data_IF_834377454707
#
_entry.id   IF_834377454707
#
_cell.length_a   1.000
_cell.length_b   1.000
_cell.length_c   1.000
_cell.angle_alpha   90.00
_cell.angle_beta   90.00
_cell.angle_gamma   90.00
#
_symmetry.space_group_name_H-M   'P 1'
#
loop_
_entity.id
_entity.type
_entity.pdbx_description
1 polymer ?
#
# COMPACT_ATOMS: atom_id res chain seq x y z
N UNK A 1 -2.10 18.58 -19.33
CA UNK A 1 -2.68 17.42 -19.02
C UNK A 1 -1.50 16.12 -18.00
N UNK A 2 -1.54 16.52 -16.95
CA UNK A 2 -1.22 15.66 -16.20
C UNK A 2 -1.07 14.03 -16.51
N UNK A 3 0.21 13.43 -17.12
CA UNK A 3 -0.34 11.82 -17.53
C UNK A 3 -0.58 10.98 -15.74
N UNK A 4 -1.35 10.49 -15.69
CA UNK A 4 -1.53 9.63 -14.57
C UNK A 4 -1.75 8.15 -14.86
N UNK A 5 -0.79 7.14 -14.23
CA UNK A 5 -1.08 5.73 -13.99
C UNK A 5 -1.94 5.66 -12.59
N UNK A 6 -2.36 4.41 -12.25
CA UNK A 6 -3.16 3.65 -11.53
C UNK A 6 -2.50 1.90 -12.26
N UNK A 7 -3.06 1.11 -10.88
CA UNK A 7 -3.25 0.32 -10.84
C UNK A 7 -4.78 -0.23 -11.14
N UNK A 8 -4.58 -1.60 -12.28
CA UNK A 8 -5.44 -1.57 -13.07
C UNK A 8 -6.99 -2.50 -12.05
N UNK A 9 -8.13 -2.35 -12.17
CA UNK A 9 -9.07 -2.47 -10.93
C UNK A 9 -9.57 -4.06 -10.59
N UNK A 10 -8.70 -4.88 -11.32
CA UNK A 10 -8.47 -6.54 -11.06
C UNK A 10 -7.45 -6.67 -9.84
N UNK A 11 -6.49 -5.98 -9.81
CA UNK A 11 -5.56 -6.08 -8.61
C UNK A 11 -6.02 -5.42 -7.64
N UNK A 12 -5.05 -6.23 -6.25
CA UNK A 12 -5.17 -5.36 -5.06
C UNK A 12 -5.37 -3.43 -4.94
N UNK A 13 -4.15 -3.13 -5.25
CA UNK A 13 -4.14 -1.78 -5.38
C UNK A 13 -5.43 -0.92 -6.78
N UNK A 14 -5.51 -1.28 -7.53
CA UNK A 14 -6.87 -0.52 -8.60
C UNK A 14 -8.09 -0.98 -7.69
N UNK A 15 -8.29 -2.09 -7.03
CA UNK A 15 -9.64 -2.15 -6.25
C UNK A 15 -9.76 -1.24 -5.16
N UNK A 16 -8.41 -0.89 -4.44
CA UNK A 16 -8.39 0.21 -3.42
C UNK A 16 -8.50 1.60 -4.26
N UNK A 17 -7.87 1.60 -5.29
CA UNK A 17 -8.21 2.97 -6.40
C UNK A 17 -9.38 3.37 -6.50
N UNK A 18 -9.85 2.39 -6.91
CA UNK A 18 -11.59 2.25 -7.24
C UNK A 18 -12.60 2.45 -6.32
N UNK A 19 -12.65 2.14 -5.34
CA UNK A 19 -13.08 2.09 -3.82
C UNK A 19 -13.20 3.89 -3.11
N UNK A 20 -11.46 4.07 -3.67
CA UNK A 20 -11.02 5.83 -3.19
C UNK A 20 -12.15 6.82 -4.14
N UNK A 21 -11.83 6.07 -5.61
CA UNK A 21 -12.65 7.32 -6.07
C UNK A 21 -14.12 7.44 -5.93
N UNK A 22 -14.93 6.04 -5.61
CA UNK A 22 -15.81 6.74 -5.48
C UNK A 22 -16.46 6.72 -4.32
N UNK A 23 -15.53 6.95 -3.01
CA UNK A 23 -15.84 7.47 -2.21
C UNK A 23 -15.75 9.04 -1.96
N UNK A 24 -14.68 9.35 -2.88
CA UNK A 24 -13.73 10.83 -2.89
C UNK A 24 -15.29 11.65 -4.31
N UNK A 25 -15.94 10.55 -4.63
CA UNK A 25 -16.92 11.65 -5.76
C UNK A 25 -15.94 11.91 -7.27
N UNK A 26 -15.00 11.33 -7.41
CA UNK A 26 -14.46 11.84 -8.25
C UNK A 26 -13.92 10.53 -9.68
N UNK A 27 -13.75 10.82 -10.63
CA UNK A 27 -13.64 10.13 -12.01
C UNK A 27 -12.22 10.30 -12.02
N UNK A 28 -11.36 9.27 -12.18
CA UNK A 28 -9.59 9.36 -13.00
C UNK A 28 -9.55 9.12 -14.40
N UNK A 29 -8.73 9.71 -15.27
CA UNK A 29 -8.58 9.37 -16.39
C UNK A 29 -7.00 8.75 -16.75
N UNK A 30 -6.52 7.74 -16.30
CA UNK A 30 -5.42 7.47 -16.36
C UNK A 30 -5.02 6.98 -17.82
N UNK A 31 -3.67 7.37 -18.13
CA UNK A 31 -2.92 6.94 -19.41
C UNK A 31 -2.31 5.85 -19.34
N UNK A 32 -2.49 4.80 -18.35
CA UNK A 32 -1.90 3.56 -18.01
C UNK A 32 -2.57 2.91 -16.98
N UNK A 33 -3.10 1.70 -16.68
CA UNK A 33 -3.42 0.71 -15.64
C UNK A 33 -2.21 -0.42 -15.97
N UNK A 34 -2.18 -0.39 -14.48
CA UNK A 34 -0.63 -1.64 -14.16
C UNK A 34 -1.31 -2.75 -13.96
N UNK A 35 -0.78 -3.58 -13.83
CA UNK A 35 -0.91 -5.05 -13.06
C UNK A 35 -0.17 -5.39 -11.54
N UNK A 36 0.72 -4.28 -11.16
CA UNK A 36 1.09 -4.41 -9.98
C UNK A 36 1.91 -2.89 -9.38
N UNK A 37 1.36 -2.22 -8.51
CA UNK A 37 1.64 -0.98 -8.05
C UNK A 37 3.05 -0.68 -8.29
N UNK A 38 4.30 -1.73 -8.27
CA UNK A 38 5.64 -1.34 -8.46
C UNK A 38 6.31 -0.72 -9.69
N UNK A 39 4.79 -1.46 -10.91
CA UNK A 39 5.23 -0.17 -12.26
C UNK A 39 4.56 0.89 -12.07
N UNK A 40 3.18 1.07 -11.21
CA UNK A 40 2.63 2.19 -11.33
C UNK A 40 4.23 3.35 -10.96
N UNK A 41 4.70 2.82 -9.62
CA UNK A 41 5.98 3.37 -9.21
C UNK A 41 6.69 3.71 -9.86
N UNK A 42 7.16 2.83 -10.49
CA UNK A 42 8.56 3.10 -11.57
C UNK A 42 8.40 3.87 -12.77
N UNK A 43 7.23 4.43 -13.06
CA UNK A 43 6.49 5.08 -14.30
C UNK A 43 6.67 6.59 -13.94
N UNK A 44 6.46 6.83 -12.65
CA UNK A 44 6.77 7.79 -11.99
C UNK A 44 8.38 8.18 -11.42
N UNK A 45 9.01 7.53 -10.85
CA UNK A 45 10.27 7.41 -10.93
C UNK A 45 11.12 7.89 -11.68
N UNK A 46 10.90 7.11 -12.83
CA UNK A 46 11.59 7.72 -14.45
C UNK A 46 11.09 8.57 -15.24
N UNK A 47 10.01 9.41 -14.74
CA UNK A 47 9.53 10.53 -15.56
C UNK A 47 8.45 10.10 -16.42
N UNK A 48 8.56 8.91 -16.87
CA UNK A 48 7.33 7.87 -17.83
C UNK A 48 6.00 8.97 -17.87
N UNK A 49 5.57 9.06 -16.08
CA UNK A 49 4.41 9.26 -16.07
C UNK A 49 4.07 10.65 -14.88
N UNK A 50 3.70 11.50 -14.80
CA UNK A 50 3.68 12.82 -14.02
C UNK A 50 3.61 12.24 -12.59
N UNK A 51 2.15 11.38 -12.66
CA UNK A 51 1.77 11.09 -11.04
C UNK A 51 1.30 9.42 -11.30
N UNK A 52 1.25 9.13 -10.12
CA UNK A 52 0.99 7.82 -9.47
C UNK A 52 -0.08 7.79 -8.63
N UNK A 53 -0.90 6.76 -8.34
CA UNK A 53 -1.68 6.69 -7.03
C UNK A 53 -1.24 5.21 -6.67
N UNK A 54 -0.82 5.66 -5.60
CA UNK A 54 0.18 4.07 -4.62
C UNK A 54 -0.03 3.97 -3.26
N UNK A 55 0.13 3.33 -2.30
CA UNK A 55 0.31 3.21 -1.18
C UNK A 55 1.11 3.72 -0.87
N UNK A 56 0.96 3.64 0.58
CA UNK A 56 2.20 5.03 1.46
C UNK A 56 3.30 4.42 1.97
N UNK A 57 3.05 2.95 1.92
CA UNK A 57 4.18 2.06 1.35
C UNK A 57 5.48 2.56 0.28
N UNK A 58 4.61 2.71 -0.34
CA UNK A 58 5.21 2.41 -2.04
C UNK A 58 5.96 3.76 -2.03
N UNK A 59 5.12 4.73 -1.93
CA UNK A 59 5.48 6.40 -1.88
C UNK A 59 6.89 6.22 -0.90
N UNK A 60 7.01 6.13 -0.03
CA UNK A 60 7.78 5.88 0.87
C UNK A 60 9.40 5.44 0.81
N UNK A 61 8.69 4.13 0.13
CA UNK A 61 10.07 3.33 -0.39
C UNK A 61 10.64 4.07 -1.73
N UNK A 62 9.89 5.05 -2.23
CA UNK A 62 10.93 5.80 -3.18
C UNK A 62 12.07 7.26 -2.99
N UNK A 63 11.46 7.42 -1.86
CA UNK A 63 12.14 7.99 -1.35
C UNK A 63 12.16 9.65 -2.02
N UNK A 64 13.93 10.40 -2.33
CA UNK A 64 13.63 11.70 -2.79
C UNK A 64 13.58 11.07 -4.12
N UNK A 65 13.14 10.01 -4.91
CA UNK A 65 12.51 10.50 -6.37
C UNK A 65 11.47 10.82 -6.82
N UNK A 66 10.64 10.97 -6.05
CA UNK A 66 9.41 11.14 -5.97
C UNK A 66 8.98 12.27 -5.11
N UNK A 67 8.23 13.41 -5.21
CA UNK A 67 7.19 14.08 -4.21
C UNK A 67 5.88 13.33 -3.85
N UNK A 68 5.47 12.89 -2.56
CA UNK A 68 4.57 12.48 -1.83
C UNK A 68 3.28 13.72 -1.42
N UNK A 69 2.38 13.42 -2.49
CA UNK A 69 1.12 14.07 -2.02
C UNK A 69 0.34 13.15 -1.30
N UNK A 70 0.08 13.64 0.39
CA UNK A 70 -1.18 12.93 0.93
C UNK A 70 -2.26 13.37 0.89
N UNK A 71 -3.46 12.43 0.39
CA UNK A 71 -5.03 12.57 0.14
C UNK A 71 -5.28 12.00 1.03
N UNK A 72 -6.69 12.19 1.72
CA UNK A 72 -7.44 11.63 2.24
C UNK A 72 -8.03 10.20 1.92
N UNK A 73 -7.95 9.35 2.77
CA UNK A 73 -8.03 7.95 2.32
C UNK A 73 -9.64 7.38 2.03
N UNK A 74 -10.12 8.54 2.99
CA UNK A 74 -11.98 8.12 2.81
C UNK A 74 -12.13 6.73 3.49
N UNK A 75 -11.27 6.32 4.65
CA UNK A 75 -11.64 4.74 5.04
C UNK A 75 -11.28 3.53 4.49
N UNK A 76 -10.70 3.78 3.02
CA UNK A 76 -9.91 3.05 2.47
C UNK A 76 -8.63 2.11 2.69
N UNK A 77 -8.18 1.31 3.74
CA UNK A 77 -7.30 0.68 4.46
C UNK A 77 -7.54 -0.82 3.97
N UNK A 78 -6.02 -0.72 3.35
CA UNK A 78 -5.90 -2.45 3.58
C UNK A 78 -5.19 -3.23 4.65
N UNK A 79 -5.72 -4.22 5.30
CA UNK A 79 -5.51 -4.90 6.37
C UNK A 79 -4.33 -6.20 6.49
N UNK A 80 -3.32 -6.06 6.66
CA UNK A 80 -3.11 -7.52 6.63
C UNK A 80 -2.41 -8.22 7.74
N UNK A 81 -2.68 -9.20 7.89
CA UNK A 81 -3.05 -10.37 9.02
C UNK A 81 -1.66 -11.54 8.60
N UNK A 82 -1.17 -11.69 9.81
CA UNK A 82 0.06 -12.98 10.20
C UNK A 82 -1.19 -13.92 10.98
N UNK A 83 -0.78 -15.06 10.80
CA UNK A 83 -1.36 -16.09 11.51
C UNK A 83 -0.21 -17.21 11.31
N UNK A 84 0.13 -18.06 11.94
CA UNK A 84 0.56 -19.90 11.76
C UNK A 84 -0.46 -20.28 10.79
N UNK A 85 0.50 -20.88 9.60
CA UNK A 85 -0.42 -21.92 8.95
C UNK A 85 -0.88 -23.57 10.22
N UNK A 86 -1.73 -24.36 9.44
CA UNK A 86 -2.09 -25.30 10.22
C UNK A 86 -0.76 -26.17 10.82
N UNK A 87 -0.44 -26.46 10.06
CA UNK A 87 1.05 -27.15 10.52
C UNK A 87 2.32 -26.84 11.42
N UNK A 88 1.93 -25.57 11.42
CA UNK A 88 2.47 -24.72 12.65
C UNK A 88 2.07 -23.95 13.52
N UNK A 89 0.98 -24.74 14.21
CA UNK A 89 0.23 -23.21 15.02
C UNK A 89 0.54 -24.14 16.42
N UNK A 90 1.70 -25.00 16.58
CA UNK A 90 1.98 -25.29 17.69
C UNK A 90 3.44 -25.60 17.84
N UNK A 91 3.89 -24.75 17.03
CA UNK A 91 5.55 -24.35 16.42
C UNK A 91 5.37 -23.03 17.44
N UNK A 92 6.55 -23.33 18.75
CA UNK A 92 7.02 -22.04 19.33
C UNK A 92 7.65 -20.95 19.18
N UNK A 93 8.50 -21.16 17.62
CA UNK A 93 9.54 -20.36 16.85
C UNK A 93 8.56 -19.45 16.20
N UNK A 94 7.21 -20.14 15.51
CA UNK A 94 6.10 -19.22 14.49
C UNK A 94 5.37 -18.48 15.61
N UNK A 95 5.35 -18.74 16.89
CA UNK A 95 4.62 -17.84 17.54
C UNK A 95 5.46 -16.86 18.29
N UNK A 96 6.56 -16.95 18.50
CA UNK A 96 7.65 -15.71 18.88
C UNK A 96 7.65 -14.94 17.75
N UNK A 97 7.81 -15.24 16.43
CA UNK A 97 7.69 -14.18 15.41
C UNK A 97 6.44 -13.31 15.15
N UNK A 98 5.64 -13.79 15.41
CA UNK A 98 4.02 -13.27 15.28
C UNK A 98 3.69 -12.37 16.78
N UNK A 99 4.34 -13.05 18.13
CA UNK A 99 4.59 -12.14 18.98
C UNK A 99 5.39 -10.97 18.75
N UNK A 100 6.58 -10.75 18.22
CA UNK A 100 7.43 -10.01 18.23
C UNK A 100 6.90 -8.96 16.88
N UNK A 101 6.51 -9.86 15.80
CA UNK A 101 6.03 -8.31 15.27
C UNK A 101 4.95 -7.57 15.29
N UNK A 102 4.28 -8.31 16.37
CA UNK A 102 3.10 -7.66 16.98
C UNK A 102 3.67 -6.86 18.49
N UNK A 103 4.63 -6.77 18.71
CA UNK A 103 5.31 -5.95 19.60
C UNK A 103 5.53 -4.61 19.50
N UNK A 104 5.80 -3.64 20.54
CA UNK A 104 5.97 -2.30 20.24
C UNK A 104 7.16 -1.95 19.28
N UNK A 105 8.50 -2.57 19.11
CA UNK A 105 9.55 -3.04 18.61
C UNK A 105 9.30 -3.29 16.60
N UNK A 106 8.16 -4.31 17.00
CA UNK A 106 7.82 -5.15 15.29
C UNK A 106 7.53 -3.70 14.68
N UNK A 107 6.06 -2.95 14.99
CA UNK A 107 5.15 -2.35 14.96
C UNK A 107 6.22 -0.64 15.07
N UNK A 108 6.82 -0.46 15.86
CA UNK A 108 7.89 1.02 14.88
C UNK A 108 9.23 0.10 14.20
N UNK A 109 8.98 -0.65 13.33
CA UNK A 109 9.87 -1.32 12.26
C UNK A 109 8.95 -0.91 11.29
N UNK A 110 7.69 -1.50 11.12
CA UNK A 110 6.83 -1.39 10.79
C UNK A 110 5.97 -0.09 9.92
N UNK A 111 6.15 0.71 11.26
CA UNK A 111 5.79 2.02 10.87
C UNK A 111 6.96 2.85 10.06
N UNK A 112 8.07 2.83 10.49
CA UNK A 112 9.24 3.28 9.38
C UNK A 112 9.10 2.96 7.98
N UNK A 113 7.97 1.44 7.49
CA UNK A 113 8.41 1.46 6.55
C UNK A 113 7.15 2.28 5.43
N UNK A 114 6.39 3.10 6.53
CA UNK A 114 4.95 3.44 6.52
C UNK A 114 3.69 2.63 6.33
N UNK A 115 3.74 1.84 7.50
CA UNK A 115 2.37 1.22 7.63
C UNK A 115 1.60 1.65 8.87
N UNK A 116 0.55 1.96 8.78
CA UNK A 116 -0.29 2.09 9.84
C UNK A 116 -0.43 1.16 11.41
N UNK A 117 -1.06 1.99 12.43
CA UNK A 117 -0.92 1.13 13.66
C UNK A 117 -1.93 -0.33 13.06
N UNK A 118 -2.11 -1.16 14.08
CA UNK A 118 -3.16 -2.48 14.09
C UNK A 118 -4.10 -1.63 14.30
N UNK A 119 -5.55 -2.10 13.77
CA UNK A 119 -6.21 -1.77 14.03
C UNK A 119 -6.95 -2.71 15.82
N UNK A 120 -7.22 -1.97 16.68
CA UNK A 120 -7.38 -1.96 17.99
C UNK A 120 -8.77 -2.80 17.94
N UNK A 121 -8.78 -4.06 18.73
CA UNK A 121 -9.79 -5.10 18.76
C UNK A 121 -10.79 -4.48 19.58
#
# INVERSE_FOLDING_TARGET
NAKLVICAPAVPCGAATVKLTKAAGITLKPVSEEQKVTDVRTKVETGEADAGLVYTTDAKASGDKVETIKIDSHGVVNHYLIAPTKSAANNKDAKIFIDYVNSKDGQAILAKAGFGAPATK
#
